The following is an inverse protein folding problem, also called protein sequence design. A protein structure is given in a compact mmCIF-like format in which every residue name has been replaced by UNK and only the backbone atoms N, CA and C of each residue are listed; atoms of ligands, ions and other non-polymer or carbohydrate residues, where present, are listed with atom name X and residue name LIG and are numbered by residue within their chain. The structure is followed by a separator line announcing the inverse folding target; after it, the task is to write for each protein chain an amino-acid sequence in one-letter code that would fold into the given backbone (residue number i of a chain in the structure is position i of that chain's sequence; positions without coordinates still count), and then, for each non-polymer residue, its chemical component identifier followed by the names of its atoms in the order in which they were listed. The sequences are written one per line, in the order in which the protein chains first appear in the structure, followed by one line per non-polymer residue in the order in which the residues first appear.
data_IF_102723392194
#
_entry.id   IF_102723392194
#
_cell.length_a   1.000
_cell.length_b   1.000
_cell.length_c   1.000
_cell.angle_alpha   90.00
_cell.angle_beta   90.00
_cell.angle_gamma   90.00
#
_symmetry.space_group_name_H-M   'P 1'
#
loop_
_entity.id
_entity.type
_entity.pdbx_description
1 polymer ?
#
# COMPACT_ATOMS: atom_id res chain seq x y z
N UNK A 1 15.87 -12.84 -4.62
CA UNK A 1 14.69 -11.95 -4.53
C UNK A 1 15.25 -11.22 -6.02
N UNK A 2 14.72 -10.99 -7.29
CA UNK A 2 15.04 -10.83 -8.29
C UNK A 2 14.94 -8.85 -8.32
N UNK A 3 16.24 -8.49 -8.85
CA UNK A 3 16.12 -7.00 -8.56
C UNK A 3 14.85 -5.87 -9.01
N UNK A 4 14.01 -6.25 -9.57
CA UNK A 4 12.17 -5.63 -9.83
C UNK A 4 11.85 -5.98 -8.50
N UNK A 5 11.77 -6.51 -7.76
CA UNK A 5 11.21 -7.59 -6.27
C UNK A 5 11.84 -6.28 -5.37
N UNK A 6 13.04 -6.16 -5.00
CA UNK A 6 13.92 -5.23 -4.34
C UNK A 6 12.94 -3.66 -4.81
N UNK A 7 12.94 -3.62 -5.58
CA UNK A 7 12.94 -1.92 -6.28
C UNK A 7 11.45 -2.04 -5.69
N UNK A 8 10.58 -2.80 -6.29
CA UNK A 8 8.81 -3.08 -5.40
C UNK A 8 8.71 -2.45 -3.82
N UNK A 9 9.94 -3.50 -3.08
CA UNK A 9 9.68 -3.01 -1.64
C UNK A 9 10.36 -1.96 -1.43
N UNK A 10 11.25 -1.38 -2.03
CA UNK A 10 11.95 -0.19 -1.85
C UNK A 10 10.62 1.15 -2.53
N UNK A 11 9.79 0.74 -3.24
CA UNK A 11 9.07 1.97 -3.61
C UNK A 11 8.00 1.94 -2.63
N UNK A 12 6.97 0.78 -2.12
CA UNK A 12 5.95 0.18 -1.66
C UNK A 12 6.55 1.35 0.10
N UNK A 13 7.24 0.93 0.45
CA UNK A 13 8.26 1.30 1.73
C UNK A 13 8.07 2.55 1.78
N UNK A 14 8.69 3.46 0.50
CA UNK A 14 9.04 4.70 0.87
C UNK A 14 7.72 5.55 0.69
N UNK A 15 6.30 4.73 -0.54
CA UNK A 15 5.09 5.11 -0.14
C UNK A 15 4.21 5.16 1.20
N UNK A 16 4.43 4.51 2.27
CA UNK A 16 4.25 4.08 3.16
C UNK A 16 4.80 4.85 3.98
N UNK A 17 5.79 5.63 4.16
CA UNK A 17 6.97 6.56 4.89
C UNK A 17 6.02 7.60 4.82
N UNK A 18 5.83 8.37 3.26
CA UNK A 18 5.19 9.64 3.41
C UNK A 18 3.60 9.54 3.75
N UNK A 19 2.99 8.63 4.53
CA UNK A 19 1.79 8.11 4.62
C UNK A 19 1.89 8.52 6.01
N UNK A 20 2.45 8.35 6.36
CA UNK A 20 3.44 8.83 7.96
C UNK A 20 3.60 9.92 8.48
N UNK A 21 4.07 10.69 7.30
CA UNK A 21 4.38 12.34 7.54
C UNK A 21 3.21 12.66 7.69
N UNK A 22 3.03 14.08 8.35
CA UNK A 22 2.14 15.13 8.28
C UNK A 22 1.10 15.54 6.77
N UNK A 23 2.32 15.50 5.80
CA UNK A 23 1.94 16.07 4.62
C UNK A 23 0.44 15.24 4.09
N UNK A 24 -0.68 15.85 4.17
CA UNK A 24 -2.02 15.38 3.94
C UNK A 24 -2.32 15.62 2.19
N UNK A 25 -1.44 16.28 1.41
CA UNK A 25 -1.58 17.01 0.28
C UNK A 25 -0.67 15.96 -0.89
N UNK A 26 0.40 14.65 0.12
CA UNK A 26 0.96 14.09 -0.48
C UNK A 26 0.29 12.28 -0.39
N UNK A 27 -0.58 12.40 0.40
CA UNK A 27 -1.44 11.19 0.68
C UNK A 27 -1.99 10.71 -0.64
N UNK A 28 -3.26 11.22 -1.36
CA UNK A 28 -3.95 10.96 -2.10
C UNK A 28 -2.68 10.45 -3.47
N UNK A 29 -2.01 11.17 -4.07
CA UNK A 29 -1.05 10.85 -4.73
C UNK A 29 -0.11 9.29 -4.71
N UNK A 30 -0.35 9.25 -3.46
CA UNK A 30 0.78 8.41 -3.45
C UNK A 30 0.00 6.76 -2.78
N UNK A 31 -0.87 7.22 -2.20
CA UNK A 31 -2.15 5.70 -2.15
C UNK A 31 -2.37 5.85 -3.83
N UNK A 32 -2.99 6.28 -4.74
CA UNK A 32 -3.19 6.00 -6.41
C UNK A 32 -1.51 5.10 -6.45
N UNK A 33 -0.45 5.88 -6.63
CA UNK A 33 0.49 4.87 -6.78
C UNK A 33 1.00 3.47 -6.05
N UNK A 34 0.28 3.69 -5.29
CA UNK A 34 1.05 2.21 -4.33
C UNK A 34 -0.43 0.75 -5.16
N UNK A 35 -1.55 1.47 -4.88
CA UNK A 35 -2.72 0.86 -5.47
C UNK A 35 -2.30 0.32 -6.89
N UNK A 36 -1.56 1.16 -7.84
CA UNK A 36 -0.91 0.91 -9.47
C UNK A 36 -0.06 -0.49 -9.09
N UNK A 37 1.19 -0.26 -8.09
CA UNK A 37 1.50 -0.91 -8.13
C UNK A 37 1.17 -2.84 -7.18
N UNK A 38 0.16 -2.32 -6.95
CA UNK A 38 -0.41 -3.77 -5.89
C UNK A 38 -1.11 -4.05 -7.26
N UNK A 39 -1.91 -3.68 -7.69
CA UNK A 39 -2.60 -3.94 -8.71
C UNK A 39 -1.74 -4.22 -10.30
N UNK A 40 -1.01 -4.01 -10.66
CA UNK A 40 0.16 -4.22 -11.68
C UNK A 40 0.67 -5.72 -11.10
N UNK A 41 1.14 -5.96 -9.68
CA UNK A 41 2.08 -7.14 -9.52
C UNK A 41 0.58 -8.22 -9.14
N UNK A 42 -0.65 -8.32 -9.41
CA UNK A 42 -1.55 -9.24 -8.85
C UNK A 42 -2.13 -10.26 -10.31
N UNK A 43 -1.82 -8.68 -11.17
CA UNK A 43 -1.76 -9.62 -12.86
C UNK A 43 -1.45 -10.39 -13.22
N UNK A 44 -0.54 -10.55 -12.75
CA UNK A 44 0.83 -11.76 -12.70
C UNK A 44 0.25 -12.99 -11.84
N UNK A 45 -0.76 -13.67 -12.96
CA UNK A 45 -1.45 -15.16 -12.16
C UNK A 45 -0.55 -16.32 -11.18
N UNK A 46 0.12 -15.77 -10.23
CA UNK A 46 0.95 -16.49 -9.02
C UNK A 46 0.73 -16.72 -7.80
N UNK A 47 1.01 -17.70 -6.88
CA UNK A 47 0.12 -18.16 -6.16
C UNK A 47 -0.18 -17.82 -4.63
N UNK A 48 0.43 -16.29 -4.53
CA UNK A 48 0.62 -15.15 -3.94
C UNK A 48 1.53 -13.84 -4.25
N UNK A 49 1.30 -12.66 -4.30
CA UNK A 49 1.62 -11.57 -5.31
C UNK A 49 2.97 -10.89 -4.24
N UNK A 50 4.43 -10.85 -4.56
CA UNK A 50 5.33 -10.48 -3.61
C UNK A 50 4.93 -9.36 -2.89
N UNK A 51 4.10 -8.60 -3.72
CA UNK A 51 4.36 -6.86 -2.62
C UNK A 51 3.11 -7.08 -1.99
N UNK A 52 2.15 -7.97 -1.65
CA UNK A 52 1.51 -8.66 -0.48
C UNK A 52 2.39 -9.50 0.83
N UNK A 53 3.15 -9.54 0.54
CA UNK A 53 4.54 -10.51 1.12
C UNK A 53 5.01 -9.18 1.67
N UNK A 54 5.24 -8.27 1.12
CA UNK A 54 6.21 -6.80 1.80
C UNK A 54 4.92 -6.47 2.42
N UNK A 55 3.89 -5.96 2.27
CA UNK A 55 3.25 -4.89 2.70
C UNK A 55 2.87 -6.05 4.12
N UNK A 56 2.62 -7.18 4.06
CA UNK A 56 2.45 -7.38 5.63
C UNK A 56 2.64 -7.01 7.21
N UNK A 57 4.10 -6.66 7.02
CA UNK A 57 4.54 -5.85 8.31
C UNK A 57 4.28 -4.01 8.01
N UNK A 58 3.36 -3.91 6.64
CA UNK A 58 3.29 -2.43 6.87
C UNK A 58 1.63 -1.95 6.99
N UNK A 59 0.91 -3.32 6.73
CA UNK A 59 -0.54 -3.30 7.12
C UNK A 59 -0.74 -2.90 8.10
N UNK A 60 0.13 -3.13 9.71
CA UNK A 60 -0.85 -2.59 11.10
C UNK A 60 -0.32 -1.04 11.10
N UNK A 61 0.89 -0.15 10.09
CA UNK A 61 1.19 0.92 10.35
C UNK A 61 -0.26 1.79 8.92
N UNK A 62 -0.46 1.37 7.99
CA UNK A 62 -1.42 1.71 7.38
C UNK A 62 -2.88 1.89 7.97
N UNK A 63 -3.38 1.00 8.51
CA UNK A 63 -4.16 0.89 9.59
C UNK A 63 -4.53 2.30 10.34
N UNK A 64 -2.88 2.58 11.18
CA UNK A 64 -2.80 3.68 12.36
C UNK A 64 -2.64 4.88 10.76
N UNK A 65 -2.31 4.69 9.58
CA UNK A 65 -2.26 5.73 8.78
C UNK A 65 -4.00 6.32 8.73
N UNK A 66 -4.20 5.10 8.50
CA UNK A 66 -5.88 6.08 8.30
C UNK A 66 -6.70 5.92 9.46
N UNK A 67 -6.51 5.71 10.59
CA UNK A 67 -7.01 5.97 11.48
C UNK A 67 -7.20 7.88 11.49
N UNK A 68 -5.81 8.03 11.35
CA UNK A 68 -4.82 9.28 11.69
C UNK A 68 -5.68 10.35 10.51
N UNK A 69 -6.23 9.65 9.45
CA UNK A 69 -6.96 10.42 8.41
C UNK A 69 -8.40 10.89 8.46
N UNK A 70 -8.15 12.24 7.73
CA UNK A 70 -9.50 12.86 8.02
C UNK A 70 -10.47 12.21 6.97
N UNK A 71 -11.93 12.47 7.39
CA UNK A 71 -12.61 11.83 6.50
C UNK A 71 -12.62 12.38 5.11
N UNK A 72 -12.52 11.83 4.46
CA UNK A 72 -12.77 12.11 2.78
C UNK A 72 -12.19 11.20 1.66
N UNK A 73 -11.90 11.77 0.56
CA UNK A 73 -11.67 10.79 -0.88
C UNK A 73 -10.33 9.90 -0.53
N UNK A 74 -9.51 10.50 0.09
CA UNK A 74 -7.52 10.07 0.87
C UNK A 74 -8.32 9.07 1.75
N UNK A 75 -9.16 8.95 2.67
CA UNK A 75 -9.25 7.91 3.79
C UNK A 75 -10.07 7.15 2.96
N UNK A 76 -10.94 6.58 2.08
CA UNK A 76 -11.78 5.96 1.35
C UNK A 76 -10.35 5.02 0.63
N UNK A 77 -9.35 5.62 -0.14
CA UNK A 77 -8.41 5.16 -0.90
C UNK A 77 -7.97 4.45 -0.51
N UNK A 78 -7.61 4.86 0.82
CA UNK A 78 -6.86 3.87 2.03
C UNK A 78 -7.29 2.84 2.84
N UNK A 79 -8.62 2.73 3.07
CA UNK A 79 -9.44 1.69 2.93
C UNK A 79 -9.62 0.47 2.54
N UNK A 80 -9.65 1.23 0.74
CA UNK A 80 -9.79 0.00 -0.31
C UNK A 80 -8.32 -0.91 -0.32
N UNK A 81 -7.60 -0.05 -0.35
CA UNK A 81 -5.86 -0.99 -0.42
C UNK A 81 -6.40 -1.48 1.20
N UNK A 82 -5.99 -1.23 1.99
CA UNK A 82 -6.15 -1.89 3.30
C UNK A 82 -7.07 -3.50 3.26
N UNK A 83 -8.04 -2.93 2.58
CA UNK A 83 -9.33 -4.48 2.35
C UNK A 83 -8.27 -5.04 1.33
N UNK A 84 -8.16 -4.51 0.17
CA UNK A 84 -7.25 -5.40 -0.98
C UNK A 84 -6.33 -6.18 -0.28
N UNK A 85 -5.25 -5.83 0.50
CA UNK A 85 -4.33 -6.49 1.54
C UNK A 85 -4.55 -7.61 2.62
N UNK A 86 -6.09 -7.22 3.20
CA UNK A 86 -6.83 -7.85 4.07
C UNK A 86 -7.82 -9.00 3.27
N UNK A 87 -7.73 -9.34 2.07
CA UNK A 87 -8.50 -9.88 1.19
C UNK A 87 -7.71 -11.40 1.05
N UNK A 88 -6.29 -10.93 0.68
CA UNK A 88 -4.99 -11.53 0.66
C UNK A 88 -4.43 -12.61 1.38
N UNK A 89 -4.43 -11.94 2.42
CA UNK A 89 -3.97 -12.47 3.35
C UNK A 89 -4.52 -13.46 4.29
N UNK A 90 -6.16 -13.41 4.13
CA UNK A 90 -7.10 -14.82 4.59
C UNK A 90 -6.57 -16.10 4.33
#
# INVERSE_FOLDING_TARGET
MSEEDKKLEEDLNMLVQRLTENNTSLYQPSLETMRTLIRASTTSMTSVPKPLKFMRPHYAKMKQVFEKMEPGPTKRLCADIISVLGDVFR
#
